data_IF_705425206553
#
_entry.id   IF_705425206553
#
_cell.length_a   1.000
_cell.length_b   1.000
_cell.length_c   1.000
_cell.angle_alpha   90.00
_cell.angle_beta   90.00
_cell.angle_gamma   90.00
#
_symmetry.space_group_name_H-M   'P 1'
#
loop_
_entity.id
_entity.type
_entity.pdbx_description
1 polymer ?
#
# COMPACT_ATOMS: atom_id res chain seq x y z
N UNK A 1 -8.95 -19.09 -13.07
CA UNK A 1 -10.55 -18.42 -12.97
C UNK A 1 -10.43 -17.96 -11.47
N UNK A 2 -9.83 -16.50 -11.43
CA UNK A 2 -9.15 -15.94 -10.42
C UNK A 2 -9.88 -14.54 -10.37
N UNK A 3 -9.98 -13.73 -11.40
CA UNK A 3 -10.60 -12.70 -11.88
C UNK A 3 -12.08 -12.70 -12.05
N UNK A 4 -12.56 -11.63 -12.06
CA UNK A 4 -13.77 -11.58 -12.77
C UNK A 4 -13.63 -10.78 -14.28
N UNK A 5 -14.38 -10.91 -15.35
CA UNK A 5 -14.61 -10.59 -16.63
C UNK A 5 -14.96 -9.46 -16.91
N UNK A 6 -14.49 -8.08 -17.60
CA UNK A 6 -15.37 -7.27 -17.59
C UNK A 6 -15.08 -6.53 -18.64
N UNK A 7 -16.22 -6.26 -20.16
CA UNK A 7 -16.28 -5.83 -21.05
C UNK A 7 -16.08 -4.66 -21.41
N UNK A 8 -14.94 -4.33 -21.64
CA UNK A 8 -14.53 -2.98 -22.07
C UNK A 8 -15.70 -1.88 -22.54
N UNK A 9 -16.30 -2.30 -23.42
CA UNK A 9 -17.34 -1.31 -24.09
C UNK A 9 -18.61 -1.38 -23.44
N UNK A 10 -18.62 -2.52 -22.53
CA UNK A 10 -20.11 -2.27 -21.51
C UNK A 10 -20.34 -0.75 -21.06
N UNK A 11 -21.53 -0.12 -21.29
CA UNK A 11 -21.88 0.71 -20.20
C UNK A 11 -21.54 0.42 -19.02
N UNK A 12 -21.67 -0.73 -18.30
CA UNK A 12 -21.59 -1.31 -17.02
C UNK A 12 -20.00 -1.42 -16.36
N UNK A 13 -19.26 -1.40 -17.10
CA UNK A 13 -17.59 -1.85 -17.21
C UNK A 13 -17.34 -1.28 -15.67
N UNK A 14 -17.88 0.21 -15.34
CA UNK A 14 -16.73 0.60 -13.93
C UNK A 14 -17.86 -0.47 -13.05
N UNK A 15 -18.63 -0.72 -12.87
CA UNK A 15 -19.83 -1.48 -11.65
C UNK A 15 -18.93 -3.25 -11.66
N UNK A 16 -18.67 -3.68 -13.00
CA UNK A 16 -18.17 -4.46 -13.05
C UNK A 16 -16.80 -4.80 -12.48
N UNK A 17 -15.93 -3.83 -12.53
CA UNK A 17 -14.78 -3.47 -12.05
C UNK A 17 -14.55 -3.08 -10.85
N UNK A 18 -15.48 -2.48 -9.82
CA UNK A 18 -15.87 -1.94 -8.67
C UNK A 18 -15.99 -4.11 -8.31
N UNK A 19 -16.65 -4.59 -9.02
CA UNK A 19 -17.06 -6.16 -7.89
C UNK A 19 -15.80 -6.97 -8.37
N UNK A 20 -14.72 -6.92 -9.52
CA UNK A 20 -13.90 -7.79 -9.65
C UNK A 20 -12.61 -6.97 -8.54
N UNK A 21 -12.78 -5.92 -8.48
CA UNK A 21 -11.53 -5.55 -7.26
C UNK A 21 -12.17 -5.51 -6.25
N UNK A 22 -13.50 -6.19 -5.82
CA UNK A 22 -13.84 -6.27 -4.18
C UNK A 22 -13.20 -7.90 -3.84
N UNK A 23 -14.34 -8.86 -5.40
CA UNK A 23 -13.47 -10.17 -5.09
C UNK A 23 -12.57 -10.69 -5.19
N UNK A 24 -11.46 -9.36 -6.19
CA UNK A 24 -10.12 -9.76 -5.87
C UNK A 24 -9.36 -9.79 -4.90
N UNK A 25 -9.76 -8.51 -3.78
CA UNK A 25 -9.71 -8.61 -2.17
C UNK A 25 -9.58 -9.64 -1.44
N UNK A 26 -11.17 -10.25 -1.63
CA UNK A 26 -11.36 -11.02 -0.87
C UNK A 26 -10.36 -12.61 -1.07
N UNK A 27 -10.19 -12.96 -2.38
CA UNK A 27 -9.46 -13.97 -2.93
C UNK A 27 -8.18 -13.51 -2.63
N UNK A 28 -7.20 -12.34 -2.35
CA UNK A 28 -5.83 -11.97 -2.46
C UNK A 28 -5.29 -12.10 -0.71
N UNK A 29 -6.48 -12.12 -0.29
CA UNK A 29 -6.71 -12.35 1.88
C UNK A 29 -5.57 -13.08 1.99
N UNK A 30 -5.68 -14.00 1.28
CA UNK A 30 -4.75 -15.26 2.10
C UNK A 30 -3.63 -15.86 1.23
N UNK A 31 -3.86 -14.83 0.23
CA UNK A 31 -2.68 -15.00 -1.09
C UNK A 31 -3.02 -16.09 -2.38
N UNK A 32 -2.50 -15.67 -3.15
CA UNK A 32 -2.60 -16.83 -4.44
C UNK A 32 -1.18 -17.63 -4.94
N UNK A 33 -1.32 -19.02 -4.27
CA UNK A 33 0.24 -19.37 -4.70
C UNK A 33 0.78 -19.35 -6.17
N UNK A 34 -0.69 -19.70 -6.73
CA UNK A 34 -0.78 -20.27 -8.76
C UNK A 34 0.42 -18.84 -9.01
N UNK A 35 0.10 -17.49 -8.44
CA UNK A 35 0.31 -16.45 -9.12
C UNK A 35 1.67 -15.82 -7.79
N UNK A 36 1.97 -16.41 -6.88
CA UNK A 36 3.19 -16.28 -6.03
C UNK A 36 2.56 -14.85 -5.37
N UNK A 37 1.45 -14.71 -5.29
CA UNK A 37 0.48 -13.40 -4.15
C UNK A 37 0.69 -13.79 -3.03
N UNK A 38 1.74 -13.19 -2.50
CA UNK A 38 1.65 -13.21 -0.70
C UNK A 38 0.10 -12.97 -0.52
N UNK A 39 0.09 -13.42 1.36
CA UNK A 39 -1.58 -13.18 1.61
C UNK A 39 -1.30 -11.17 1.99
N UNK A 40 -2.58 -10.79 1.62
CA UNK A 40 -2.78 -9.11 1.77
C UNK A 40 -3.34 -8.83 3.09
N UNK A 41 -3.57 -9.80 3.86
CA UNK A 41 -4.06 -9.48 5.26
C UNK A 41 -3.78 -10.65 6.17
N UNK A 42 -2.72 -10.84 6.93
CA UNK A 42 -1.89 -9.95 6.82
C UNK A 42 -1.04 -9.53 5.81
N UNK A 43 -0.93 -8.55 5.24
CA UNK A 43 0.74 -8.43 4.39
C UNK A 43 2.05 -8.52 5.18
N UNK A 44 2.37 -8.87 4.76
CA UNK A 44 3.73 -8.56 4.96
C UNK A 44 4.96 -7.82 4.40
N UNK A 45 6.28 -7.18 4.54
CA UNK A 45 7.31 -6.77 4.10
C UNK A 45 8.44 -6.97 4.95
N UNK A 46 9.56 -7.45 4.64
CA UNK A 46 10.08 -7.96 4.98
C UNK A 46 11.29 -6.66 5.68
N UNK A 47 11.58 -5.71 4.87
CA UNK A 47 12.52 -4.53 5.80
C UNK A 47 11.41 -3.18 5.17
N UNK A 48 12.00 -1.73 5.48
CA UNK A 48 12.31 -0.57 5.00
C UNK A 48 13.09 -0.23 5.64
N UNK A 49 13.96 0.74 4.72
CA UNK A 49 14.74 2.01 5.37
C UNK A 49 14.23 3.66 4.92
N UNK A 50 14.55 3.53 6.33
CA UNK A 50 13.66 5.10 5.96
C UNK A 50 14.66 5.96 6.48
N UNK A 51 15.04 7.26 5.77
CA UNK A 51 16.16 8.34 6.38
C UNK A 51 15.49 9.72 5.43
N UNK A 52 15.17 10.10 6.69
CA UNK A 52 14.91 11.54 6.89
C UNK A 52 15.89 12.92 7.23
N UNK A 53 16.21 14.10 6.76
CA UNK A 53 16.80 14.85 7.48
C UNK A 53 16.19 16.20 6.81
N UNK A 54 15.86 17.36 7.81
CA UNK A 54 16.12 18.53 7.76
C UNK A 54 16.98 19.11 8.63
N UNK A 55 16.71 20.80 8.53
CA UNK A 55 17.81 21.77 9.40
C UNK A 55 17.63 21.20 10.76
N UNK A 56 17.04 20.36 11.38
CA UNK A 56 16.78 19.85 12.79
C UNK A 56 16.43 18.94 12.90
N UNK A 57 16.21 18.14 12.15
CA UNK A 57 15.81 16.86 12.84
C UNK A 57 16.44 15.41 11.69
N UNK A 58 16.84 14.90 11.99
CA UNK A 58 17.75 13.90 11.39
C UNK A 58 17.12 12.36 11.97
N UNK A 59 16.43 11.33 11.30
CA UNK A 59 16.36 9.99 11.60
C UNK A 59 16.79 9.18 10.53
N UNK A 60 17.26 8.13 10.56
CA UNK A 60 17.51 6.49 10.32
C UNK A 60 17.15 5.50 11.02
N UNK A 61 16.33 5.10 10.22
CA UNK A 61 15.40 3.86 10.47
C UNK A 61 15.59 2.77 9.87
N UNK A 62 15.61 1.13 10.30
CA UNK A 62 15.65 0.06 9.77
C UNK A 62 14.47 -0.45 10.42
N UNK A 63 13.58 -0.31 9.88
CA UNK A 63 11.96 -1.36 10.39
C UNK A 63 12.19 -2.50 9.50
N UNK A 64 12.08 -3.72 10.53
CA UNK A 64 11.92 -5.04 10.11
C UNK A 64 10.72 -5.95 10.35
N UNK A 65 10.00 -6.98 9.75
CA UNK A 65 8.89 -7.55 10.19
C UNK A 65 7.64 -6.92 9.74
N UNK A 66 7.68 -6.37 9.12
CA UNK A 66 6.38 -5.53 8.58
C UNK A 66 5.37 -6.29 8.55
N UNK A 67 3.91 -6.31 9.71
CA UNK A 67 2.77 -6.81 9.34
C UNK A 67 1.73 -5.40 9.14
N UNK A 68 0.67 -5.52 8.07
CA UNK A 68 -0.05 -4.88 7.83
C UNK A 68 -1.16 -5.86 7.92
N UNK A 69 -2.67 -5.37 8.50
CA UNK A 69 -3.34 -5.49 8.86
C UNK A 69 -4.60 -5.24 8.56
N UNK A 70 -5.49 -5.65 8.31
CA UNK A 70 -7.06 -4.64 7.87
C UNK A 70 -7.18 -4.32 6.26
N UNK A 71 -6.61 -4.95 5.57
CA UNK A 71 -6.63 -4.69 4.03
C UNK A 71 -7.62 -4.89 2.94
N UNK A 72 -8.08 -6.39 4.20
CA UNK A 72 -9.39 -7.19 3.65
C UNK A 72 -10.43 -6.54 4.06
N UNK A 73 -10.96 -5.77 5.46
CA UNK A 73 -11.83 -4.64 5.66
C UNK A 73 -12.09 -3.51 4.81
N UNK A 74 -11.35 -3.70 3.71
CA UNK A 74 -11.88 -2.18 2.74
C UNK A 74 -13.02 -2.59 1.98
N UNK A 75 -13.47 -1.72 1.50
CA UNK A 75 -14.85 -1.58 0.96
C UNK A 75 -14.47 -0.71 -0.12
N UNK A 76 -14.73 -1.22 -1.37
CA UNK A 76 -14.75 -0.72 -2.37
C UNK A 76 -16.24 0.28 -2.86
N UNK A 77 -15.88 1.50 -3.54
CA UNK A 77 -17.15 2.58 -3.45
C UNK A 77 -17.12 2.47 -5.25
N UNK A 78 -16.24 2.96 -6.20
CA UNK A 78 -16.53 3.06 -7.40
C UNK A 78 -14.91 2.30 -7.73
N UNK A 79 -15.19 2.48 -9.05
CA UNK A 79 -13.84 2.23 -9.96
C UNK A 79 -13.87 2.74 -11.61
N UNK A 80 -12.55 3.16 -12.04
CA UNK A 80 -12.76 4.21 -13.19
C UNK A 80 -11.64 3.29 -14.33
N UNK A 81 -11.66 2.85 -15.21
CA UNK A 81 -11.24 2.03 -16.45
C UNK A 81 -11.34 2.92 -17.36
N UNK A 82 -9.88 2.90 -18.21
CA UNK A 82 -9.99 2.79 -19.20
C UNK A 82 -8.51 2.05 -20.00
N UNK A 83 -9.57 1.60 -20.32
CA UNK A 83 -8.87 0.15 -21.36
C UNK A 83 -8.56 0.24 -22.86
N UNK A 84 -7.50 0.61 -23.60
CA UNK A 84 -7.57 1.10 -24.92
C UNK A 84 -6.39 0.02 -25.52
N UNK A 85 -6.07 0.42 -26.84
CA UNK A 85 -4.98 -0.19 -27.59
C UNK A 85 -4.06 0.09 -27.51
N UNK A 86 -3.92 1.18 -27.07
CA UNK A 86 -2.23 2.03 -26.28
C UNK A 86 -1.65 2.23 -24.94
N UNK A 87 -2.53 2.34 -24.02
CA UNK A 87 -3.49 2.89 -22.58
C UNK A 87 -4.16 2.38 -21.83
N UNK A 88 -3.63 1.36 -20.58
CA UNK A 88 -4.21 1.18 -19.73
C UNK A 88 -4.26 1.95 -18.72
N UNK A 89 -5.37 1.82 -18.04
CA UNK A 89 -5.75 3.44 -16.46
C UNK A 89 -6.56 2.11 -15.54
N UNK A 90 -6.37 2.22 -14.55
CA UNK A 90 -7.30 1.81 -13.48
C UNK A 90 -7.48 3.36 -12.67
N UNK A 91 -8.69 3.17 -11.87
CA UNK A 91 -8.59 4.19 -10.46
C UNK A 91 -9.42 3.32 -9.72
N UNK A 92 -9.75 3.21 -8.54
CA UNK A 92 -10.79 2.42 -7.37
C UNK A 92 -10.50 2.90 -6.73
N UNK A 93 -11.42 3.49 -5.84
CA UNK A 93 -12.07 4.58 -4.71
C UNK A 93 -12.15 3.43 -3.44
N UNK A 94 -11.77 3.50 -2.21
CA UNK A 94 -11.81 2.26 -1.42
C UNK A 94 -11.58 3.30 0.04
N UNK A 95 -12.45 2.61 0.93
CA UNK A 95 -12.12 3.04 2.35
C UNK A 95 -11.84 2.07 3.32
N UNK A 96 -11.02 1.99 4.47
CA UNK A 96 -10.63 1.03 5.45
C UNK A 96 -10.69 1.72 6.73
N UNK A 97 -11.74 1.03 7.47
CA UNK A 97 -12.41 1.41 8.98
C UNK A 97 -11.20 1.21 9.90
N UNK A 98 -10.26 0.19 9.60
CA UNK A 98 -8.93 0.28 10.88
C UNK A 98 -7.84 -0.43 9.66
N UNK A 99 -6.47 0.35 9.81
CA UNK A 99 -5.42 -0.15 9.75
C UNK A 99 -4.42 -0.33 10.31
N UNK A 100 -3.93 -1.67 11.07
CA UNK A 100 -2.77 -2.06 11.72
C UNK A 100 -1.48 -2.45 11.31
N UNK A 101 -0.69 -1.41 11.40
CA UNK A 101 0.87 -1.94 11.02
C UNK A 101 1.72 -2.21 12.35
N UNK A 102 2.50 -3.32 12.67
CA UNK A 102 3.36 -3.18 13.39
C UNK A 102 4.85 -4.30 12.75
N UNK A 103 5.49 -4.16 14.01
CA UNK A 103 6.82 -4.90 13.26
C UNK A 103 7.93 -4.46 14.11
N UNK A 104 9.34 -4.51 14.10
CA UNK A 104 10.62 -3.99 14.86
C UNK A 104 11.07 -2.95 14.03
N UNK A 105 11.53 -1.92 14.90
CA UNK A 105 12.60 -0.95 14.78
C UNK A 105 13.79 -0.94 15.34
N UNK A 106 14.81 -0.62 14.19
CA UNK A 106 16.20 -0.02 14.73
C UNK A 106 16.80 1.51 14.61
N UNK A 107 16.86 1.95 14.79
CA UNK A 107 17.06 3.52 14.34
C UNK A 107 17.97 4.44 15.62
N UNK A 108 18.21 5.63 15.05
CA UNK A 108 19.10 6.96 15.24
C UNK A 108 18.39 8.06 14.77
N UNK A 109 17.40 9.00 15.59
CA UNK A 109 16.78 9.80 15.88
C UNK A 109 18.03 11.28 16.40
N UNK A 110 18.08 12.31 15.69
CA UNK A 110 18.61 13.51 16.50
C UNK A 110 17.71 14.62 16.34
N UNK A 111 17.61 15.87 17.48
CA UNK A 111 17.20 17.23 17.16
C UNK A 111 18.33 17.94 17.77
N UNK A 112 18.62 18.47 16.76
CA UNK A 112 19.53 19.71 17.16
C UNK A 112 20.86 18.24 17.35
N UNK A 113 20.83 18.81 19.12
CA UNK A 113 22.49 18.27 19.39
C UNK A 113 22.05 17.10 20.35
N UNK A 114 20.59 17.18 20.68
CA UNK A 114 20.12 15.50 21.27
C UNK A 114 20.05 14.43 20.16
N UNK A 115 20.53 13.10 20.65
CA UNK A 115 21.07 12.24 19.45
C UNK A 115 20.24 10.98 20.65
N UNK A 116 19.34 9.97 20.14
CA UNK A 116 18.31 9.14 20.72
C UNK A 116 18.78 7.83 19.59
N UNK A 117 19.21 6.65 20.22
CA UNK A 117 19.46 5.25 19.76
C UNK A 117 18.32 4.74 20.29
N UNK A 118 17.37 4.04 19.57
CA UNK A 118 16.54 3.27 19.89
C UNK A 118 15.74 1.93 19.05
N UNK A 119 15.39 0.76 19.52
CA UNK A 119 15.06 -0.18 19.01
C UNK A 119 14.13 -1.41 20.00
N UNK A 120 13.49 -1.61 19.36
CA UNK A 120 12.42 -2.78 20.11
C UNK A 120 11.03 -2.25 18.93
N UNK A 121 10.43 -2.91 19.04
CA UNK A 121 8.91 -2.96 18.53
C UNK A 121 7.95 -1.89 18.61
N UNK A 122 6.98 -1.96 17.04
CA UNK A 122 6.02 -0.68 17.18
C UNK A 122 4.79 -1.60 16.98
N UNK A 123 3.43 -0.21 16.92
CA UNK A 123 2.23 -0.35 16.62
C UNK A 123 1.93 0.68 16.16
N UNK A 124 1.27 0.84 14.85
CA UNK A 124 0.56 2.32 14.58
C UNK A 124 -0.69 1.62 13.92
N UNK A 125 -1.85 2.13 14.64
CA UNK A 125 -3.15 2.27 13.96
C UNK A 125 -3.48 3.29 13.56
N UNK A 126 -4.46 3.74 12.49
CA UNK A 126 -4.86 4.13 11.42
C UNK A 126 -6.48 3.64 11.51
N UNK A 127 -7.50 5.19 11.80
CA UNK A 127 -8.39 4.69 11.44
C UNK A 127 -9.40 5.87 10.39
N UNK A 128 -10.46 5.24 10.03
CA UNK A 128 -11.04 6.11 9.03
C UNK A 128 -10.23 6.32 8.21
N UNK A 129 -9.79 5.54 6.93
CA UNK A 129 -9.12 5.57 5.63
C UNK A 129 -10.08 5.45 4.92
N UNK A 130 -9.72 6.91 3.66
CA UNK A 130 -9.92 7.00 2.43
C UNK A 130 -8.94 7.11 1.76
N UNK A 131 -9.24 6.54 0.65
CA UNK A 131 -7.91 6.22 -0.71
C UNK A 131 -8.26 6.02 -1.96
N UNK A 132 -7.66 6.49 -3.29
CA UNK A 132 -8.00 6.11 -4.39
C UNK A 132 -6.26 4.82 -4.66
N UNK A 133 -6.62 4.54 -5.51
CA UNK A 133 -5.81 3.11 -5.94
C UNK A 133 -5.41 4.08 -7.42
N UNK A 134 -4.75 3.95 -7.81
CA UNK A 134 -4.25 4.19 -9.63
C UNK A 134 -3.27 3.15 -10.16
N UNK A 135 -3.61 2.43 -11.15
CA UNK A 135 -2.56 1.94 -11.20
C UNK A 135 -2.31 2.41 -13.39
N UNK A 136 -0.75 2.70 -13.77
CA UNK A 136 -0.93 3.06 -14.92
C UNK A 136 -0.41 2.21 -15.84
N UNK A 137 -0.57 1.89 -16.98
CA UNK A 137 -0.53 0.39 -17.51
C UNK A 137 -0.19 0.69 -18.80
N UNK A 138 0.85 -0.32 -19.49
CA UNK A 138 0.26 -0.11 -21.11
C UNK A 138 0.17 -1.66 -21.80
N UNK A 139 -0.68 -2.21 -22.98
CA UNK A 139 -0.91 -3.43 -23.55
C UNK A 139 0.17 -3.68 -24.39
N UNK A 140 1.33 -4.84 -23.95
CA UNK A 140 1.79 -5.27 -24.61
C UNK A 140 1.84 -6.80 -25.35
N UNK A 141 2.08 -7.30 -26.61
CA UNK A 141 2.30 -8.20 -27.22
C UNK A 141 3.16 -9.36 -26.77
N UNK A 142 3.15 -10.38 -26.20
CA UNK A 142 3.96 -11.54 -25.91
C UNK A 142 3.39 -12.74 -26.97
N UNK A 143 3.59 -12.95 -27.80
CA UNK A 143 2.89 -13.77 -28.87
C UNK A 143 1.67 -13.23 -29.72
N UNK A 144 0.85 -14.31 -29.65
CA UNK A 144 -0.29 -13.88 -30.17
C UNK A 144 -1.29 -13.23 -29.48
N UNK A 145 -1.12 -13.46 -27.86
CA UNK A 145 -1.69 -12.74 -26.83
C UNK A 145 -1.04 -11.25 -26.44
N UNK A 146 -1.67 -10.42 -26.11
CA UNK A 146 -1.66 -9.26 -25.46
C UNK A 146 -1.56 -9.77 -23.75
N UNK A 147 -1.19 -8.84 -23.04
CA UNK A 147 -1.13 -8.28 -21.33
C UNK A 147 -0.83 -7.21 -21.30
N UNK A 148 -1.20 -6.62 -20.12
CA UNK A 148 -0.99 -5.25 -19.91
C UNK A 148 0.52 -5.46 -18.69
N UNK A 149 0.89 -4.76 -19.00
CA UNK A 149 2.26 -4.42 -18.00
C UNK A 149 1.98 -3.13 -16.95
N UNK A 150 1.81 -3.28 -16.04
CA UNK A 150 1.67 -2.32 -15.18
C UNK A 150 2.97 -1.13 -14.54
N UNK A 151 3.09 0.17 -15.09
CA UNK A 151 4.17 0.57 -15.04
C UNK A 151 4.67 1.41 -13.66
N UNK A 152 3.70 1.76 -13.24
CA UNK A 152 3.35 2.40 -11.88
C UNK A 152 1.59 2.11 -10.92
N UNK A 153 2.36 2.36 -9.80
CA UNK A 153 0.75 2.22 -8.56
C UNK A 153 1.05 3.30 -7.91
N UNK A 154 -0.22 4.59 -7.86
CA UNK A 154 -0.05 5.15 -6.61
C UNK A 154 -1.11 4.83 -5.84
N UNK A 155 -0.90 5.32 -4.41
CA UNK A 155 -2.19 5.16 -3.41
C UNK A 155 -1.85 6.53 -2.19
N UNK A 156 -2.60 7.20 -2.11
CA UNK A 156 -2.67 7.83 -0.97
C UNK A 156 -3.62 8.03 -0.07
N UNK A 157 -3.37 7.48 1.15
CA UNK A 157 -4.94 7.46 2.42
C UNK A 157 -4.56 8.60 2.41
N UNK A 158 -5.91 9.42 2.77
CA UNK A 158 -6.05 10.22 3.59
C UNK A 158 -6.86 9.78 5.25
N UNK A 159 -6.33 10.01 6.19
CA UNK A 159 -6.75 9.29 7.46
C UNK A 159 -7.00 9.98 8.04
N UNK A 160 -8.46 10.01 9.00
CA UNK A 160 -8.65 10.46 9.64
C UNK A 160 -8.38 10.40 11.37
N UNK A 161 -7.53 9.62 12.02
CA UNK A 161 -6.91 9.29 13.00
C UNK A 161 -5.48 8.21 12.98
N UNK A 162 -4.76 8.64 13.50
CA UNK A 162 -3.00 7.85 13.99
C UNK A 162 -2.58 8.14 15.72
N UNK A 163 -2.76 6.85 15.80
CA UNK A 163 -2.06 6.21 16.93
C UNK A 163 -1.16 5.38 17.15
N UNK A 164 0.48 5.44 16.99
CA UNK A 164 1.59 4.96 17.21
C UNK A 164 1.87 4.81 18.55
N UNK A 165 2.54 3.51 19.00
CA UNK A 165 3.18 3.55 20.20
C UNK A 165 4.74 2.49 19.71
N UNK A 166 5.13 2.75 20.24
CA UNK A 166 6.66 2.44 20.38
C UNK A 166 7.08 1.70 21.38
N UNK A 167 7.42 0.87 21.49
CA UNK A 167 8.58 -0.33 22.64
C UNK A 167 10.14 0.20 22.49
N UNK A 168 10.18 0.94 23.56
CA UNK A 168 12.03 1.09 23.56
C UNK A 168 12.87 0.65 24.17
N UNK A 169 13.64 -0.54 24.04
CA UNK A 169 14.13 -1.52 24.87
C UNK A 169 15.54 -1.07 25.05
N UNK A 170 15.91 -0.06 24.84
CA UNK A 170 17.44 1.16 25.01
C UNK A 170 17.04 1.90 26.42
N UNK A 171 17.20 1.07 27.37
CA UNK A 171 17.37 2.05 29.14
C UNK A 171 17.69 3.24 28.88
N UNK A 172 19.03 3.76 28.27
CA UNK A 172 19.08 5.25 27.86
C UNK A 172 18.56 6.55 27.45
N UNK A 173 17.40 5.54 26.04
CA UNK A 173 16.62 6.69 25.87
C UNK A 173 15.20 6.06 25.62
N UNK A 174 14.78 5.61 27.04
CA UNK A 174 13.61 4.88 27.12
C UNK A 174 12.65 5.84 27.35
N UNK A 175 12.74 6.93 28.27
CA UNK A 175 12.13 7.92 28.72
C UNK A 175 11.46 9.16 27.75
N UNK A 176 13.08 9.00 26.67
CA UNK A 176 13.50 9.98 25.17
C UNK A 176 12.29 9.93 24.33
N UNK A 177 12.00 8.28 24.52
CA UNK A 177 11.51 7.79 23.58
C UNK A 177 9.82 7.91 23.43
N UNK A 178 9.44 7.92 24.93
CA UNK A 178 8.37 7.69 25.26
C UNK A 178 7.54 9.04 25.10
N UNK A 179 8.42 10.40 25.65
CA UNK A 179 8.26 11.72 25.01
C UNK A 179 8.26 11.75 23.39
N UNK A 180 8.81 11.80 22.92
CA UNK A 180 9.02 11.41 21.36
C UNK A 180 7.50 10.56 20.59
N UNK A 181 7.19 9.65 21.10
CA UNK A 181 5.73 8.97 20.46
C UNK A 181 4.54 9.33 21.51
N UNK A 182 4.53 10.41 22.32
CA UNK A 182 4.30 11.60 22.89
C UNK A 182 3.74 12.44 21.68
N UNK A 183 4.72 12.94 21.22
CA UNK A 183 4.65 14.50 20.49
C UNK A 183 4.49 13.90 19.28
N UNK A 184 4.62 12.44 18.70
CA UNK A 184 4.31 11.81 17.53
C UNK A 184 3.16 12.02 17.41
N UNK A 185 1.92 11.51 18.28
CA UNK A 185 0.86 11.26 18.43
C UNK A 185 0.00 12.38 18.48
N UNK A 186 0.73 13.71 19.32
CA UNK A 186 0.07 14.85 19.25
C UNK A 186 0.03 15.71 17.81
N UNK A 187 1.21 15.59 17.40
CA UNK A 187 1.69 15.97 15.66
C UNK A 187 1.37 15.37 14.31
N UNK A 188 0.49 13.90 14.83
CA UNK A 188 0.51 13.05 13.93
C UNK A 188 -0.25 13.42 12.53
N UNK A 189 -0.51 14.56 12.18
CA UNK A 189 -1.19 14.65 10.59
C UNK A 189 -0.15 15.56 10.18
N UNK A 190 0.80 15.91 10.59
CA UNK A 190 1.73 16.66 10.22
C UNK A 190 3.20 16.14 9.68
N UNK A 191 3.72 14.76 10.55
CA UNK A 191 4.80 14.15 10.26
C UNK A 191 3.82 12.97 9.07
N UNK A 192 2.87 12.60 9.34
CA UNK A 192 2.27 12.03 8.32
C UNK A 192 2.35 12.35 7.26
N UNK A 193 1.91 13.38 6.63
CA UNK A 193 1.79 14.33 5.23
C UNK A 193 3.63 14.43 4.79
N UNK A 194 5.06 14.55 6.10
CA UNK A 194 5.75 14.71 5.65
C UNK A 194 6.44 13.13 5.12
N UNK A 195 5.99 12.59 6.07
CA UNK A 195 7.11 11.01 5.32
C UNK A 195 6.05 10.10 4.69
N UNK A 196 4.30 11.07 4.14
CA UNK A 196 3.79 9.80 2.93
C UNK A 196 4.73 9.73 1.92
N UNK A 197 5.61 10.79 1.09
CA UNK A 197 6.40 10.35 -0.07
C UNK A 197 7.41 8.86 0.24
N UNK A 198 7.77 8.84 1.28
CA UNK A 198 8.36 7.38 1.20
C UNK A 198 7.34 6.54 1.57
N UNK A 199 6.66 6.12 1.99
CA UNK A 199 5.70 5.21 2.08
C UNK A 199 4.87 5.36 0.35
N UNK A 200 4.39 6.04 -0.61
CA UNK A 200 4.18 6.35 -1.67
C UNK A 200 5.45 5.29 -2.46
N UNK A 201 6.42 5.69 -2.45
CA UNK A 201 7.28 5.35 -2.97
C UNK A 201 7.35 3.88 -2.76
N UNK A 202 7.32 3.33 -1.64
CA UNK A 202 7.40 1.57 -1.27
C UNK A 202 5.86 1.14 -1.76
N UNK A 203 4.97 1.88 -1.98
CA UNK A 203 3.74 1.18 -2.23
C UNK A 203 3.95 0.95 -3.33
N UNK A 204 4.11 1.84 -4.61
CA UNK A 204 4.47 2.08 -5.88
C UNK A 204 5.37 0.15 -6.32
N UNK A 205 6.28 0.16 -5.45
CA UNK A 205 7.16 -0.93 -5.96
C UNK A 205 6.28 -2.05 -5.46
N UNK A 206 5.71 -2.02 -4.32
CA UNK A 206 4.64 -3.86 -3.67
C UNK A 206 3.53 -3.55 -4.80
N UNK A 207 2.88 -2.52 -5.46
CA UNK A 207 1.58 -2.67 -6.01
C UNK A 207 2.18 -3.05 -7.30
N UNK A 208 2.69 -2.19 -7.65
CA UNK A 208 3.28 -2.40 -9.33
C UNK A 208 3.56 -3.92 -9.33
N UNK A 209 4.43 -4.76 -8.47
CA UNK A 209 4.40 -6.25 -8.82
C UNK A 209 3.63 -6.94 -8.66
N UNK A 210 2.69 -6.74 -7.39
CA UNK A 210 1.61 -7.25 -6.98
C UNK A 210 0.73 -7.20 -8.40
N UNK A 211 0.46 -6.10 -8.82
CA UNK A 211 -0.37 -5.74 -10.26
C UNK A 211 0.14 -6.69 -11.53
N UNK A 212 1.51 -6.39 -11.62
CA UNK A 212 1.97 -7.22 -12.90
C UNK A 212 2.00 -8.88 -12.59
N UNK A 213 2.23 -9.18 -11.41
CA UNK A 213 1.56 -11.05 -11.33
C UNK A 213 0.21 -11.22 -11.77
N UNK A 214 -0.36 -10.44 -11.51
CA UNK A 214 -1.67 -10.89 -11.73
C UNK A 214 -1.98 -10.41 -13.29
N UNK A 215 -1.30 -9.43 -14.09
CA UNK A 215 -1.80 -8.87 -15.23
C UNK A 215 -0.78 -9.03 -16.51
N UNK A 216 0.08 -10.18 -15.93
CA UNK A 216 1.14 -10.62 -16.82
C UNK A 216 0.49 -12.46 -17.20
N UNK A 217 -0.53 -12.80 -16.50
CA UNK A 217 -0.50 -14.47 -16.28
C UNK A 217 -2.13 -14.37 -17.01
N UNK A 218 -3.09 -13.26 -17.13
CA UNK A 218 -3.95 -13.58 -17.79
C UNK A 218 -3.82 -12.15 -19.27
N UNK A 219 -3.78 -13.23 -20.43
CA UNK A 219 -4.23 -12.09 -21.44
C UNK A 219 -5.34 -11.14 -21.36
N UNK A 220 -5.03 -9.83 -21.92
CA UNK A 220 -5.68 -8.53 -21.89
C UNK A 220 -7.29 -8.54 -22.27
N UNK A 221 -7.36 -9.21 -23.51
CA UNK A 221 -8.87 -10.04 -23.86
C UNK A 221 -9.93 -11.02 -22.84
N UNK A 222 -9.36 -11.45 -22.24
CA UNK A 222 -9.79 -12.46 -21.78
C UNK A 222 -10.55 -11.74 -19.73
N UNK A 223 -9.30 -10.37 -19.70
CA UNK A 223 -10.21 -9.49 -18.69
C UNK A 223 -11.08 -8.40 -19.20
N UNK A 224 -10.34 -7.99 -20.52
CA UNK A 224 -11.40 -7.09 -20.81
C UNK A 224 -11.44 -7.01 -22.41
N UNK A 225 -12.48 -8.06 -22.90
CA UNK A 225 -13.32 -8.65 -23.99
C UNK A 225 -13.42 -7.77 -24.60
N UNK A 226 -13.20 -7.09 -25.90
CA UNK A 226 -14.04 -5.97 -26.66
C UNK A 226 -15.25 -6.67 -27.32
N UNK A 227 -15.77 -8.06 -27.74
CA UNK A 227 -17.25 -8.76 -27.69
C UNK A 227 -17.90 -9.06 -27.35
N UNK A 228 -19.35 -8.69 -27.41
CA UNK A 228 -20.42 -9.54 -26.50
C UNK A 228 -20.13 -10.73 -26.16
#
# INVERSE_FOLDING_TARGET
KHLKVCNRNSLDLNDCIAEAVRDGIEKMATGIEELDIPPLDPFFQDELKVEYKNNQIAVKMLIKNIYVEGLKGSTVHDARVRADEDNFYMEVDLSAPSIVIRGDFKGEGQYNALKVKAYGDFNTSMSDLIFTWKLDGVPEKNGTDTYVRIKSFYMRPDVGNMISHLNNENPETRELTNLGTSFLNQNWRVLYRELLPYAQSNWDKIGTNVANKIFSKVPYDQIFPSGT
#
